data_IF_786569938058
#
_entry.id   IF_786569938058
#
_cell.length_a   1.000
_cell.length_b   1.000
_cell.length_c   1.000
_cell.angle_alpha   90.00
_cell.angle_beta   90.00
_cell.angle_gamma   90.00
#
_symmetry.space_group_name_H-M   'P 1'
#
loop_
_entity.id
_entity.type
_entity.pdbx_description
1 polymer ?
#
# COMPACT_ATOMS: atom_id res chain seq x y z
N UNK A 1 2.69 -4.03 -15.82
CA UNK A 1 1.71 -3.29 -15.32
C UNK A 1 1.72 -3.75 -14.20
N UNK A 2 2.23 -3.78 -13.09
CA UNK A 2 2.09 -3.98 -11.32
C UNK A 2 1.40 -2.88 -10.83
N UNK A 3 0.23 -4.49 -9.95
CA UNK A 3 -0.65 -3.15 -9.26
C UNK A 3 -0.95 -4.29 -8.00
N UNK A 4 -0.21 -3.60 -7.45
CA UNK A 4 -0.44 -4.07 -5.43
C UNK A 4 -1.76 -3.32 -4.41
N UNK A 5 -2.12 -4.02 -3.88
CA UNK A 5 -3.02 -3.66 -3.31
C UNK A 5 -2.94 -4.49 -1.69
N UNK A 6 -3.59 -3.63 -0.59
CA UNK A 6 -2.56 -4.39 0.80
C UNK A 6 -3.03 -3.73 1.96
N UNK A 7 -4.03 -4.33 2.97
CA UNK A 7 -4.51 -3.96 3.97
C UNK A 7 -3.97 -3.01 4.93
N UNK A 8 -2.64 -2.60 4.79
CA UNK A 8 -1.29 -1.85 5.54
C UNK A 8 -1.35 -0.38 4.98
N UNK A 9 -0.87 0.19 5.70
CA UNK A 9 -1.02 1.84 5.44
C UNK A 9 0.70 1.86 5.78
N UNK A 10 1.28 2.73 5.23
CA UNK A 10 2.49 3.37 4.35
C UNK A 10 3.38 3.12 5.90
N UNK A 11 3.46 3.51 7.41
CA UNK A 11 4.10 3.34 8.42
C UNK A 11 3.92 1.81 8.87
N UNK A 12 2.70 0.75 9.05
CA UNK A 12 2.67 -0.63 9.16
C UNK A 12 3.78 -0.76 8.28
N UNK A 13 3.41 -0.65 6.15
CA UNK A 13 4.98 -1.51 5.82
C UNK A 13 6.34 -1.20 6.05
N UNK A 14 6.13 0.19 6.57
CA UNK A 14 7.88 0.63 7.45
C UNK A 14 8.16 -0.46 8.60
N UNK A 15 7.37 -0.48 9.47
CA UNK A 15 7.65 -1.11 10.48
C UNK A 15 7.59 -2.57 10.35
N UNK A 16 7.06 -3.16 9.58
CA UNK A 16 6.96 -4.79 9.33
C UNK A 16 8.69 -5.01 8.06
N UNK A 17 8.11 -4.21 6.99
CA UNK A 17 9.32 -4.25 5.86
C UNK A 17 10.01 -3.52 5.99
N UNK A 18 10.18 -2.38 6.71
CA UNK A 18 11.92 -1.64 6.88
C UNK A 18 11.32 -0.81 6.33
N UNK A 19 11.84 0.57 6.05
CA UNK A 19 11.69 1.89 5.35
C UNK A 19 12.00 1.62 4.12
N UNK A 20 13.12 0.93 3.61
CA UNK A 20 13.45 0.78 2.17
C UNK A 20 12.92 0.01 0.74
N UNK A 21 11.63 -1.11 1.74
CA UNK A 21 10.56 -1.37 0.60
C UNK A 21 9.31 -0.35 0.93
N UNK A 22 9.19 0.36 2.66
CA UNK A 22 8.28 1.53 1.76
C UNK A 22 8.72 2.38 1.01
N UNK A 23 10.13 3.14 1.13
CA UNK A 23 10.40 4.04 -0.19
C UNK A 23 10.12 3.36 -1.37
N UNK A 24 10.38 1.98 -2.44
CA UNK A 24 10.30 1.88 -3.59
C UNK A 24 9.19 1.16 -3.48
N UNK A 25 8.03 1.15 -2.87
CA UNK A 25 6.89 1.29 -3.17
C UNK A 25 6.22 2.52 -3.48
N UNK A 26 6.90 3.68 -2.76
CA UNK A 26 5.78 5.15 -3.51
C UNK A 26 6.60 5.41 -4.82
N UNK A 27 8.22 4.70 -4.55
CA UNK A 27 8.67 4.90 -6.42
C UNK A 27 7.86 4.38 -7.63
N UNK A 28 7.34 3.09 -7.48
CA UNK A 28 6.83 2.33 -8.36
C UNK A 28 5.67 2.60 -8.33
N UNK A 29 4.70 2.86 -7.51
CA UNK A 29 3.06 2.99 -7.79
C UNK A 29 2.67 4.64 -7.14
N UNK A 30 1.58 4.73 -7.70
CA UNK A 30 0.66 5.96 -7.32
C UNK A 30 -0.35 5.38 -5.86
N UNK A 31 0.46 6.09 -4.45
CA UNK A 31 -0.41 5.84 -3.33
C UNK A 31 -1.82 6.18 -3.52
N UNK A 32 -3.16 5.22 -3.74
CA UNK A 32 -4.34 5.69 -3.32
C UNK A 32 -4.60 4.70 -1.95
N UNK A 33 -4.86 5.99 -1.05
CA UNK A 33 -5.72 5.38 -0.10
C UNK A 33 -7.47 5.19 0.00
N UNK A 34 -7.98 4.15 0.70
CA UNK A 34 -9.69 3.84 0.36
C UNK A 34 -9.80 3.97 1.98
N UNK A 35 -10.92 4.71 2.35
CA UNK A 35 -11.12 4.25 3.78
C UNK A 35 -11.82 2.93 4.00
N UNK A 36 -12.11 2.81 4.81
CA UNK A 36 -12.44 1.65 5.48
C UNK A 36 -13.81 0.93 5.53
N UNK A 37 -14.45 2.02 5.31
CA UNK A 37 -16.26 1.90 4.56
C UNK A 37 -16.42 1.68 3.35
N UNK A 38 -14.96 1.73 2.31
CA UNK A 38 -15.28 1.07 1.24
C UNK A 38 -15.53 0.05 0.65
N UNK A 39 -16.30 -0.10 -0.04
CA UNK A 39 -16.62 -1.87 -0.78
C UNK A 39 -15.43 -2.61 -1.05
N UNK A 40 -15.39 -3.72 -0.74
CA UNK A 40 -14.40 -4.33 -1.57
C UNK A 40 -14.24 -4.38 -2.86
N UNK A 41 -13.30 -3.78 -3.11
CA UNK A 41 -12.76 -3.57 -4.94
C UNK A 41 -12.54 -4.69 -5.84
N UNK A 42 -12.01 -5.76 -4.97
CA UNK A 42 -11.22 -6.62 -5.42
C UNK A 42 -12.33 -7.93 -6.25
N UNK A 43 -13.84 -7.56 -5.96
CA UNK A 43 -14.67 -8.27 -6.23
C UNK A 43 -14.74 -8.52 -7.91
#
# INVERSE_FOLDING_TARGET
RTHLTTNLNALEIEDRYGERVRSRLREMVNVIAFPSSSPDKRS
#
